data_IF_998837945056
#
_entry.id   IF_998837945056
#
_cell.length_a   1.000
_cell.length_b   1.000
_cell.length_c   1.000
_cell.angle_alpha   90.00
_cell.angle_beta   90.00
_cell.angle_gamma   90.00
#
_symmetry.space_group_name_H-M   'P 1'
#
loop_
_entity.id
_entity.type
_entity.pdbx_description
1 polymer ?
#
# COMPACT_ATOMS: atom_id res chain seq x y z
N UNK A 1 22.56 24.85 -11.15
CA UNK A 1 21.21 25.60 -11.24
C UNK A 1 20.30 24.31 -11.14
N UNK A 2 19.84 24.48 -9.51
CA UNK A 2 18.42 23.32 -8.87
C UNK A 2 17.22 24.42 -9.13
N UNK A 3 16.41 23.83 -10.08
CA UNK A 3 15.40 24.76 -9.76
C UNK A 3 14.30 24.42 -9.05
N UNK A 4 14.26 24.95 -7.79
CA UNK A 4 13.04 25.16 -6.91
C UNK A 4 11.68 25.00 -7.69
N UNK A 5 11.20 23.72 -7.87
CA UNK A 5 9.56 23.58 -8.11
C UNK A 5 8.98 23.75 -7.15
N UNK A 6 8.30 25.22 -6.58
CA UNK A 6 7.76 25.28 -5.14
C UNK A 6 6.12 25.15 -6.17
N UNK A 7 5.45 24.02 -6.06
CA UNK A 7 4.01 23.73 -6.26
C UNK A 7 3.40 23.96 -5.71
N UNK A 8 2.26 25.08 -4.84
CA UNK A 8 1.52 25.39 -4.55
C UNK A 8 -0.39 25.53 -5.66
N UNK A 9 0.12 24.45 -6.54
CA UNK A 9 -1.36 24.21 -7.55
C UNK A 9 -1.65 23.16 -7.50
N UNK A 10 -2.91 22.26 -8.02
CA UNK A 10 -3.34 21.15 -8.43
C UNK A 10 -2.70 21.40 -9.59
N UNK A 11 -2.19 19.71 -10.06
CA UNK A 11 -1.41 19.87 -11.31
C UNK A 11 -2.20 19.53 -12.67
N UNK A 12 -1.59 21.09 -13.43
CA UNK A 12 -2.02 21.52 -14.36
C UNK A 12 -2.45 20.25 -15.31
N UNK A 13 -3.19 20.46 -16.18
CA UNK A 13 -3.83 19.54 -17.13
C UNK A 13 -2.83 19.27 -18.50
N UNK A 14 -2.02 18.17 -18.18
CA UNK A 14 -0.91 18.53 -19.41
C UNK A 14 0.80 18.25 -18.53
N UNK A 15 0.77 18.34 -17.36
CA UNK A 15 1.79 18.40 -16.64
C UNK A 15 2.53 16.97 -16.75
N UNK A 16 4.05 17.02 -17.28
CA UNK A 16 4.69 15.14 -17.02
C UNK A 16 5.73 15.86 -16.43
N UNK A 17 6.62 15.23 -15.77
CA UNK A 17 7.18 14.67 -14.51
C UNK A 17 8.35 13.77 -15.03
N UNK A 18 9.84 13.85 -14.57
CA UNK A 18 10.60 12.80 -14.65
C UNK A 18 10.37 11.80 -13.54
N UNK A 19 11.12 11.10 -13.41
CA UNK A 19 10.67 9.72 -12.74
C UNK A 19 11.48 10.30 -11.41
N UNK A 20 12.74 11.43 -10.74
CA UNK A 20 12.84 12.38 -9.67
C UNK A 20 11.38 13.13 -8.90
N UNK A 21 10.93 14.04 -10.07
CA UNK A 21 9.74 15.17 -9.74
C UNK A 21 8.58 14.28 -9.64
N UNK A 22 8.52 12.99 -9.77
CA UNK A 22 7.01 12.03 -9.73
C UNK A 22 7.78 11.70 -8.47
N UNK A 23 8.82 11.12 -8.15
CA UNK A 23 8.98 10.49 -6.64
C UNK A 23 8.75 11.99 -5.87
N UNK A 24 9.22 12.36 -6.44
CA UNK A 24 9.30 14.16 -4.92
C UNK A 24 7.65 14.61 -5.00
N UNK A 25 6.80 15.00 -5.95
CA UNK A 25 5.17 15.44 -5.43
C UNK A 25 4.56 13.93 -5.36
N UNK A 26 4.95 13.00 -5.13
CA UNK A 26 4.11 11.78 -4.47
C UNK A 26 4.59 12.27 -2.94
N UNK A 27 5.63 12.31 -2.64
CA UNK A 27 5.86 12.83 -1.29
C UNK A 27 5.15 13.87 -0.70
N UNK A 28 5.53 14.89 -1.55
CA UNK A 28 4.41 15.85 -1.25
C UNK A 28 3.02 15.53 -0.57
N UNK A 29 2.40 15.05 -2.06
CA UNK A 29 0.64 14.72 -1.71
C UNK A 29 0.35 13.59 -0.69
N UNK A 30 1.68 12.47 -0.41
CA UNK A 30 1.60 11.68 0.58
C UNK A 30 1.15 12.32 2.19
N UNK A 31 2.25 13.37 2.12
CA UNK A 31 2.33 14.26 3.36
C UNK A 31 1.28 15.64 3.21
N UNK A 32 1.12 15.72 3.05
CA UNK A 32 -0.27 16.74 2.30
C UNK A 32 -1.74 15.87 2.43
N UNK A 33 -1.73 14.80 2.26
CA UNK A 33 -3.13 14.19 2.13
C UNK A 33 -2.94 13.31 3.68
N UNK A 34 -1.79 13.27 4.40
CA UNK A 34 -1.46 12.44 5.57
C UNK A 34 -1.94 10.88 5.73
N UNK A 35 -1.65 10.59 4.30
CA UNK A 35 -1.81 8.46 4.18
C UNK A 35 -1.10 8.22 5.14
N UNK A 36 -1.38 7.18 6.03
CA UNK A 36 -0.56 6.41 6.90
C UNK A 36 0.29 5.73 5.92
N UNK A 37 1.51 5.36 6.74
CA UNK A 37 2.43 4.51 6.62
C UNK A 37 1.69 2.99 6.73
N UNK A 38 2.04 2.24 5.62
CA UNK A 38 2.03 1.08 6.05
C UNK A 38 3.27 0.31 7.24
N UNK A 39 4.20 1.06 7.08
CA UNK A 39 4.84 0.29 8.00
C UNK A 39 5.79 -0.50 7.83
N UNK A 40 7.07 -0.45 8.35
CA UNK A 40 8.33 -2.02 8.11
C UNK A 40 9.21 -1.35 6.78
N UNK A 41 9.53 -2.30 6.14
CA UNK A 41 10.93 -2.64 5.53
C UNK A 41 10.18 -1.70 4.20
N UNK A 42 8.68 -1.45 3.67
CA UNK A 42 8.97 -0.74 2.88
C UNK A 42 8.60 0.82 3.20
N UNK A 43 9.24 1.28 2.24
CA UNK A 43 10.16 2.92 2.45
C UNK A 43 8.56 3.99 2.18
N UNK A 44 8.20 4.68 2.66
CA UNK A 44 7.48 5.67 2.62
C UNK A 44 7.55 6.29 1.37
N UNK A 45 8.34 7.02 0.76
CA UNK A 45 8.46 7.14 -0.17
C UNK A 45 8.94 6.41 -0.97
N UNK A 46 7.58 6.18 -2.55
CA UNK A 46 8.21 5.56 -3.39
C UNK A 46 9.45 6.23 -4.49
N UNK A 47 10.89 5.86 -4.21
CA UNK A 47 12.33 5.99 -4.82
C UNK A 47 12.49 5.65 -6.09
N UNK A 48 12.43 6.46 -6.92
CA UNK A 48 12.94 6.51 -8.44
C UNK A 48 13.12 4.66 -9.21
N UNK A 49 13.78 3.73 -7.99
CA UNK A 49 13.76 1.98 -8.05
C UNK A 49 12.81 1.76 -8.08
N UNK A 50 11.88 2.19 -6.96
CA UNK A 50 10.41 1.71 -6.23
C UNK A 50 9.64 1.72 -7.45
N UNK A 51 9.36 2.62 -7.95
CA UNK A 51 8.80 3.17 -9.51
C UNK A 51 8.99 2.55 -10.33
N UNK A 52 10.31 2.00 -10.87
CA UNK A 52 10.35 1.35 -11.86
C UNK A 52 10.09 -0.30 -11.63
N UNK A 53 10.05 -0.66 -10.42
CA UNK A 53 9.99 -1.90 -9.80
C UNK A 53 8.80 -1.94 -10.00
N UNK A 54 7.32 -1.22 -9.75
CA UNK A 54 6.29 -1.14 -9.65
C UNK A 54 5.87 -1.04 -11.15
N UNK A 55 6.40 -0.04 -12.32
CA UNK A 55 6.28 -0.05 -13.33
C UNK A 55 6.51 -1.62 -14.38
N UNK A 56 7.53 -2.69 -13.85
CA UNK A 56 7.66 -3.66 -14.18
C UNK A 56 7.17 -4.77 -13.77
N UNK A 57 6.43 -4.35 -12.34
CA UNK A 57 4.87 -5.64 -11.99
C UNK A 57 3.85 -4.97 -12.71
N UNK A 58 3.49 -3.75 -13.56
CA UNK A 58 1.98 -3.63 -13.93
C UNK A 58 1.30 -2.66 -13.19
N UNK A 59 1.73 -2.36 -12.04
CA UNK A 59 0.82 -1.71 -10.96
C UNK A 59 0.92 -0.10 -11.45
N UNK A 60 2.11 0.54 -11.57
CA UNK A 60 2.02 1.60 -12.75
C UNK A 60 2.31 1.36 -13.40
N UNK A 61 1.72 2.25 -14.88
CA UNK A 61 1.74 2.16 -16.07
C UNK A 61 3.20 2.85 -16.87
N UNK A 62 3.67 2.49 -18.05
CA UNK A 62 4.50 2.93 -18.67
C UNK A 62 4.47 4.20 -18.93
N UNK A 63 5.59 4.64 -19.38
CA UNK A 63 5.83 6.02 -19.42
C UNK A 63 5.39 6.69 -20.44
N UNK A 64 4.37 8.28 -20.57
CA UNK A 64 3.68 8.42 -21.46
C UNK A 64 4.65 8.59 -22.74
N UNK A 65 5.92 8.98 -22.51
CA UNK A 65 6.90 9.00 -23.75
C UNK A 65 8.57 9.73 -23.10
N UNK A 66 9.48 9.89 -24.09
CA UNK A 66 10.59 10.50 -23.50
C UNK A 66 10.82 11.94 -24.47
N UNK A 67 11.27 12.53 -23.01
CA UNK A 67 11.73 13.96 -23.98
C UNK A 67 13.51 14.13 -23.52
N UNK A 68 14.17 13.86 -24.45
CA UNK A 68 15.40 14.43 -24.37
C UNK A 68 16.07 13.29 -23.90
N UNK A 69 15.61 11.95 -23.96
CA UNK A 69 15.87 10.41 -23.57
C UNK A 69 15.28 10.54 -21.83
N UNK A 70 14.52 11.33 -21.56
CA UNK A 70 14.17 11.45 -19.97
C UNK A 70 12.59 10.67 -20.01
N UNK A 71 12.07 9.53 -19.03
CA UNK A 71 10.91 9.12 -19.42
C UNK A 71 10.13 10.09 -18.77
N UNK A 72 8.82 10.56 -19.22
CA UNK A 72 7.62 11.05 -19.20
C UNK A 72 6.52 10.19 -18.13
N UNK A 73 6.35 11.03 -16.98
CA UNK A 73 4.86 10.19 -16.58
C UNK A 73 4.04 11.55 -15.94
N UNK A 74 2.71 11.15 -16.34
CA UNK A 74 1.66 12.47 -15.83
C UNK A 74 0.73 11.83 -14.85
N UNK A 75 -0.31 12.55 -14.94
CA UNK A 75 -1.28 12.57 -13.20
C UNK A 75 -1.67 11.15 -13.31
N UNK A 76 -1.86 10.15 -14.43
CA UNK A 76 -2.43 8.84 -14.03
C UNK A 76 -1.17 8.31 -12.96
N UNK A 77 -0.25 8.44 -13.47
CA UNK A 77 0.98 7.86 -12.73
C UNK A 77 1.06 8.46 -10.71
N UNK A 78 0.93 9.61 -10.58
CA UNK A 78 0.74 9.78 -9.52
C UNK A 78 -0.30 9.35 -8.92
N UNK A 79 -1.36 9.70 -9.78
CA UNK A 79 -2.58 8.81 -8.50
C UNK A 79 -2.80 7.39 -8.65
N UNK A 80 -2.14 6.39 -9.20
CA UNK A 80 -1.22 4.94 -9.22
C UNK A 80 -0.63 4.99 -7.87
N UNK A 81 0.44 6.35 -7.53
CA UNK A 81 1.35 5.97 -6.78
C UNK A 81 0.74 6.00 -5.36
N UNK A 82 -0.63 6.91 -5.53
CA UNK A 82 -1.19 7.41 -4.04
C UNK A 82 -1.81 6.28 -3.73
N UNK A 83 -2.59 5.70 -4.69
CA UNK A 83 -3.04 4.19 -4.59
C UNK A 83 -2.87 3.06 -4.29
N UNK A 84 -1.65 2.89 -4.20
CA UNK A 84 -0.53 2.02 -4.10
C UNK A 84 -0.41 2.45 -2.63
N UNK A 85 -0.27 2.98 -2.52
CA UNK A 85 0.29 3.92 -0.82
C UNK A 85 -1.01 3.72 0.08
N UNK A 86 -2.11 4.30 -0.08
CA UNK A 86 -3.04 3.85 0.59
C UNK A 86 -3.55 2.22 0.91
N UNK A 87 -3.51 1.41 -0.67
CA UNK A 87 -3.86 0.17 0.10
C UNK A 87 -2.76 -0.74 0.52
N UNK A 88 -0.96 0.09 0.11
CA UNK A 88 -0.54 -0.75 1.62
C UNK A 88 -0.74 -0.74 2.72
N UNK A 89 -0.91 0.71 2.87
CA UNK A 89 -0.96 1.13 4.24
C UNK A 89 -2.22 -0.23 5.10
N UNK A 90 -2.86 -0.34 4.23
CA UNK A 90 -4.22 -1.38 4.82
C UNK A 90 -3.53 -2.91 4.52
N UNK A 91 -2.19 -2.90 4.47
CA UNK A 91 -1.38 -4.47 4.77
C UNK A 91 -1.61 -4.95 3.02
N UNK A 92 -2.60 -4.67 1.87
CA UNK A 92 -2.77 -5.41 0.62
C UNK A 92 -1.42 -6.01 0.39
N UNK A 93 -0.71 -7.13 0.29
CA UNK A 93 0.03 -7.40 -1.09
C UNK A 93 0.31 -7.38 -2.36
N UNK A 94 1.44 -6.98 -2.80
CA UNK A 94 1.62 -5.80 -4.24
C UNK A 94 0.48 -6.86 -5.11
N UNK A 95 0.20 -8.14 -5.46
CA UNK A 95 -0.44 -8.78 -6.20
C UNK A 95 -1.98 -8.60 -6.25
N UNK A 96 -2.60 -8.31 -4.54
CA UNK A 96 -3.87 -8.19 -4.65
C UNK A 96 -3.43 -6.51 -5.20
N UNK A 97 -3.11 -5.34 -4.10
CA UNK A 97 -3.28 -4.28 -4.92
C UNK A 97 -3.30 -3.74 -6.61
N UNK A 98 -2.33 -5.09 -7.29
CA UNK A 98 -2.53 -5.08 -9.16
C UNK A 98 -3.99 -5.25 -9.21
N UNK A 99 -4.85 -6.47 -8.78
CA UNK A 99 -5.89 -6.60 -9.25
C UNK A 99 -6.72 -5.30 -8.88
N UNK A 100 -6.29 -4.62 -7.29
CA UNK A 100 -7.65 -3.35 -7.12
C UNK A 100 -7.42 -2.38 -8.29
N UNK A 101 -5.77 -2.14 -8.68
CA UNK A 101 -5.88 -1.12 -9.35
C UNK A 101 -5.92 -1.17 -10.67
N UNK A 102 -6.02 -2.61 -11.08
CA UNK A 102 -6.07 -3.12 -12.88
C UNK A 102 -7.20 -2.22 -13.32
N UNK A 103 -7.54 -1.54 -14.56
CA UNK A 103 -8.08 -1.24 -15.88
C UNK A 103 -8.79 -0.27 -14.76
N UNK A 104 -8.51 0.96 -13.72
CA UNK A 104 -8.79 1.50 -12.93
C UNK A 104 -8.67 3.44 -14.02
N UNK A 105 -10.07 3.70 -14.20
CA UNK A 105 -9.76 5.61 -14.49
C UNK A 105 -8.82 6.25 -12.93
N UNK A 106 -8.22 7.29 -13.88
CA UNK A 106 -7.84 8.09 -13.02
C UNK A 106 -8.92 9.16 -11.93
N UNK A 107 -10.10 8.83 -11.95
CA UNK A 107 -11.46 9.34 -11.00
C UNK A 107 -11.47 8.03 -10.24
N UNK A 108 -11.62 6.47 -10.43
CA UNK A 108 -11.61 5.74 -9.41
C UNK A 108 -10.03 5.50 -8.59
N UNK A 109 -9.43 5.68 -8.85
CA UNK A 109 -8.03 6.04 -8.29
C UNK A 109 -8.00 6.82 -7.36
N UNK A 110 -8.24 8.03 -7.85
CA UNK A 110 -8.91 9.48 -6.97
C UNK A 110 -9.92 9.02 -5.57
N UNK A 111 -11.11 8.06 -6.06
CA UNK A 111 -11.70 7.47 -4.80
C UNK A 111 -10.89 6.53 -3.60
N UNK A 112 -9.77 5.55 -4.21
CA UNK A 112 -9.23 5.00 -2.99
C UNK A 112 -8.19 5.90 -2.14
N UNK A 113 -7.62 6.80 -3.22
CA UNK A 113 -6.55 7.95 -2.40
C UNK A 113 -7.67 8.46 -1.23
N UNK A 114 -8.78 9.39 -2.04
CA UNK A 114 -9.66 9.67 -0.52
C UNK A 114 -10.15 8.86 0.33
N UNK A 115 -10.56 7.49 0.48
CA UNK A 115 -11.57 6.90 1.56
C UNK A 115 -10.38 6.57 2.47
N UNK A 116 -8.71 7.03 2.25
CA UNK A 116 -7.52 7.32 3.21
C UNK A 116 -7.76 8.37 4.15
N UNK A 117 -8.35 9.41 3.14
CA UNK A 117 -8.57 10.57 4.85
C UNK A 117 -9.67 10.68 5.35
N UNK A 118 -10.89 9.90 4.67
CA UNK A 118 -12.13 10.08 5.42
C UNK A 118 -11.77 9.57 6.64
N UNK A 119 -11.00 8.06 6.55
CA UNK A 119 -10.83 7.52 7.82
C UNK A 119 -10.08 7.63 9.14
N UNK A 120 -8.88 8.82 8.87
CA UNK A 120 -8.63 9.92 9.58
C UNK A 120 -8.97 10.89 10.69
N UNK A 121 -10.59 11.33 9.66
CA UNK A 121 -11.57 12.18 10.35
C UNK A 121 -11.98 12.04 11.18
N UNK A 122 -12.66 10.34 11.40
CA UNK A 122 -13.28 9.68 12.56
C UNK A 122 -12.51 9.25 13.90
N UNK A 123 -12.24 10.45 15.33
CA UNK A 123 -11.40 10.37 16.07
C UNK A 123 -11.58 9.01 16.25
N UNK A 124 -10.42 8.48 15.92
CA UNK A 124 -10.09 6.93 16.66
C UNK A 124 -9.47 7.67 18.02
N UNK A 125 -10.11 7.08 19.46
CA UNK A 125 -9.61 7.07 20.59
C UNK A 125 -8.27 6.45 20.78
N UNK A 126 -7.11 7.06 21.09
CA UNK A 126 -5.94 6.54 21.29
C UNK A 126 -5.58 5.20 22.14
N UNK A 127 -5.76 4.10 21.54
CA UNK A 127 -5.52 2.69 22.41
C UNK A 127 -4.11 2.79 22.07
N UNK A 128 -3.49 3.14 23.09
CA UNK A 128 -2.11 2.47 23.18
C UNK A 128 -2.18 0.82 22.76
N UNK A 129 -1.75 0.49 21.44
CA UNK A 129 -1.56 -0.75 21.33
C UNK A 129 -0.19 -0.34 20.64
N UNK A 130 0.46 -1.48 21.45
CA UNK A 130 1.82 -1.95 21.43
C UNK A 130 2.03 -2.51 19.21
N UNK A 131 2.40 -1.69 18.86
CA UNK A 131 2.96 -1.92 17.58
C UNK A 131 3.77 -2.87 17.31
N UNK A 132 3.41 -4.21 17.19
CA UNK A 132 4.86 -5.27 16.96
C UNK A 132 4.12 -6.13 16.55
N UNK A 133 4.64 -6.16 15.14
CA UNK A 133 3.76 -7.14 14.05
C UNK A 133 5.17 -7.80 13.93
N UNK A 134 4.52 -9.28 13.75
CA UNK A 134 5.63 -10.15 13.67
C UNK A 134 5.06 -10.91 12.58
N UNK A 135 5.58 -11.06 11.60
CA UNK A 135 5.80 -12.29 10.56
C UNK A 135 6.70 -13.02 10.56
N UNK A 136 6.13 -14.26 10.49
CA UNK A 136 6.59 -16.03 10.51
C UNK A 136 6.59 -16.45 8.77
N UNK A 137 7.39 -17.39 8.13
CA UNK A 137 7.23 -18.12 6.80
C UNK A 137 6.94 -19.05 7.72
N UNK A 138 5.49 -19.55 7.87
CA UNK A 138 5.04 -20.94 8.20
C UNK A 138 5.14 -21.88 7.63
N UNK A 139 5.03 -21.63 5.97
CA UNK A 139 5.11 -22.75 5.25
C UNK A 139 5.41 -22.41 3.61
N UNK A 140 6.36 -23.10 2.80
CA UNK A 140 6.38 -22.83 1.60
C UNK A 140 5.11 -21.95 1.02
N UNK A 141 5.29 -20.86 0.50
CA UNK A 141 4.36 -20.14 0.08
C UNK A 141 3.12 -19.91 1.40
N UNK A 142 3.17 -19.73 2.35
CA UNK A 142 2.80 -19.34 2.98
C UNK A 142 2.60 -18.50 4.16
N UNK A 143 2.65 -17.28 4.63
CA UNK A 143 3.06 -16.25 5.56
C UNK A 143 1.79 -16.02 6.81
N UNK A 144 1.98 -16.16 8.54
CA UNK A 144 1.33 -16.37 9.19
C UNK A 144 1.98 -14.45 9.37
N UNK A 145 1.03 -13.49 9.71
CA UNK A 145 0.71 -12.09 10.23
C UNK A 145 0.41 -12.15 11.33
N UNK A 146 0.83 -11.78 12.12
CA UNK A 146 0.32 -11.39 13.75
C UNK A 146 0.12 -9.78 13.91
N UNK A 147 -0.63 -9.03 13.97
CA UNK A 147 -1.36 -7.70 14.12
C UNK A 147 -1.16 -7.10 15.26
N UNK A 148 -0.94 -8.14 17.01
CA UNK A 148 -0.83 -7.79 17.91
C UNK A 148 -0.45 -8.72 18.73
N UNK A 149 0.96 -8.82 18.75
CA UNK A 149 1.50 -9.78 19.40
C UNK A 149 1.50 -10.25 20.90
N UNK A 150 0.92 -9.07 21.65
CA UNK A 150 0.39 -8.73 23.00
C UNK A 150 -1.04 -9.84 23.37
N UNK A 151 -1.64 -9.18 22.22
CA UNK A 151 -3.10 -9.30 22.46
C UNK A 151 -3.46 -11.44 22.17
N UNK A 152 -1.92 -11.78 21.17
CA UNK A 152 -1.90 -12.80 20.75
C UNK A 152 -1.68 -14.28 21.67
N UNK A 153 -0.31 -13.23 22.62
CA UNK A 153 0.44 -13.51 23.86
C UNK A 153 -0.61 -13.85 25.07
N UNK A 154 -1.57 -13.26 25.34
CA UNK A 154 -2.47 -12.87 26.04
C UNK A 154 -3.58 -14.39 25.54
N UNK A 155 -3.73 -14.25 24.63
CA UNK A 155 -5.09 -15.47 24.35
C UNK A 155 -4.45 -16.42 24.34
N UNK A 156 -2.57 -16.62 23.89
CA UNK A 156 -2.47 -18.19 24.48
C UNK A 156 -2.09 -18.51 25.38
N UNK A 157 -1.73 -17.65 26.33
CA UNK A 157 -1.79 -17.71 27.87
C UNK A 157 -3.08 -18.17 28.17
N UNK A 158 -4.44 -17.71 28.04
CA UNK A 158 -5.58 -18.10 28.40
C UNK A 158 -6.21 -19.29 27.87
N UNK A 159 -6.26 -20.13 26.38
CA UNK A 159 -6.20 -21.20 25.87
C UNK A 159 -5.25 -22.24 25.68
N UNK A 160 -5.70 -23.41 25.23
CA UNK A 160 -4.65 -24.68 24.77
C UNK A 160 -4.15 -24.60 23.60
N UNK A 161 -2.90 -24.93 23.23
CA UNK A 161 -2.55 -25.18 22.52
C UNK A 161 -3.01 -25.88 20.89
N UNK A 162 -3.88 -27.14 21.43
CA UNK A 162 -4.95 -28.01 20.90
C UNK A 162 -5.70 -26.66 20.13
N UNK A 163 -6.32 -25.69 20.96
CA UNK A 163 -7.32 -24.65 20.22
C UNK A 163 -7.09 -23.83 19.01
N UNK A 164 -5.81 -23.29 19.67
CA UNK A 164 -4.64 -23.04 18.44
C UNK A 164 -4.47 -23.20 17.55
N UNK A 165 -4.73 -24.61 17.18
CA UNK A 165 -3.89 -25.76 16.02
C UNK A 165 -5.19 -25.76 15.44
N UNK A 166 -6.06 -26.36 16.06
CA UNK A 166 -7.63 -26.35 15.60
C UNK A 166 -8.28 -24.99 14.75
N UNK A 167 -7.89 -23.82 15.44
CA UNK A 167 -8.00 -22.27 14.29
C UNK A 167 -7.20 -22.12 13.45
N UNK A 168 -5.86 -22.82 13.72
CA UNK A 168 -5.70 -22.29 12.52
C UNK A 168 -5.24 -23.40 11.03
N UNK A 169 -5.53 -24.60 11.90
CA UNK A 169 -6.34 -25.44 10.48
C UNK A 169 -7.76 -25.35 9.40
N UNK A 170 -8.22 -24.79 10.92
CA UNK A 170 -9.75 -24.54 9.82
C UNK A 170 -9.18 -23.58 9.17
N UNK A 171 -8.49 -22.43 9.53
CA UNK A 171 -8.19 -21.06 8.68
C UNK A 171 -7.25 -21.92 6.93
N UNK A 172 -6.18 -22.62 7.56
CA UNK A 172 -5.99 -23.45 6.01
C UNK A 172 -7.02 -24.24 5.39
N UNK A 173 -7.87 -24.65 6.04
CA UNK A 173 -8.71 -25.58 5.55
C UNK A 173 -9.42 -24.84 4.25
N UNK A 174 -9.91 -23.52 5.12
CA UNK A 174 -10.98 -22.35 4.49
C UNK A 174 -9.91 -21.81 3.15
N UNK A 175 -8.42 -21.85 3.15
CA UNK A 175 -7.46 -21.23 1.96
C UNK A 175 -7.51 -22.15 1.15
N UNK A 176 -7.36 -23.37 1.52
CA UNK A 176 -7.02 -24.77 0.37
C UNK A 176 -8.27 -25.20 -0.23
N UNK A 177 -9.75 -25.22 0.32
CA UNK A 177 -10.61 -25.83 0.03
C UNK A 177 -12.21 -24.84 0.10
N UNK A 178 -12.21 -24.17 -0.67
CA UNK A 178 -13.13 -22.64 -0.77
C UNK A 178 -14.39 -23.27 -1.47
N UNK A 179 -14.46 -24.68 -1.80
CA UNK A 179 -15.88 -24.88 -2.31
C UNK A 179 -16.55 -25.88 -1.23
N UNK A 180 -16.50 -26.39 0.62
CA UNK A 180 -17.20 -27.10 1.50
C UNK A 180 -18.53 -26.16 1.89
N UNK A 181 -19.21 -26.58 1.18
CA UNK A 181 -20.81 -26.21 1.82
C UNK A 181 -21.01 -26.95 3.19
N UNK A 182 -21.52 -26.23 3.97
CA UNK A 182 -22.03 -26.84 5.58
C UNK A 182 -23.13 -27.76 4.85
#
# INVERSE_FOLDING_TARGET
>A
MGKSVSLEHAPEEGASWSLGELSQITQEELERRKIPNPGGRVSQVPSARTIRYYTSLGLVDRPLGYDGGVAQYGHRHLMQLLAIKVLQAEYLPLPEIHKHLHGRTIEELGEIVDSATRDEEIPREPAARVESWLTIAALPGLRLMVEDRQALLEWVRNHSDEEAVEKLNRALKALTNPGAKT
#
